data_IF_484155142069
#
_entry.id   IF_484155142069
#
_cell.length_a   1.000
_cell.length_b   1.000
_cell.length_c   1.000
_cell.angle_alpha   90.00
_cell.angle_beta   90.00
_cell.angle_gamma   90.00
#
_symmetry.space_group_name_H-M   'P 1'
#
loop_
_entity.id
_entity.type
_entity.pdbx_description
1 polymer ?
#
# COMPACT_ATOMS: atom_id res chain seq x y z
N UNK A 1 7.14 14.53 -4.66
CA UNK A 1 7.62 13.11 -4.87
C UNK A 1 8.41 13.56 -3.64
N UNK A 2 7.82 12.73 -2.24
CA UNK A 2 8.14 13.05 -1.07
C UNK A 2 9.51 11.78 -1.58
N UNK A 3 10.38 11.58 -2.12
CA UNK A 3 11.52 10.35 -2.27
C UNK A 3 11.69 9.85 -0.96
N UNK A 4 11.81 8.31 -0.51
CA UNK A 4 12.88 7.82 0.29
C UNK A 4 13.97 8.31 -0.28
N UNK A 5 15.29 8.63 0.65
CA UNK A 5 16.64 8.80 0.26
C UNK A 5 17.18 7.34 0.10
N UNK A 6 18.45 7.40 -0.69
CA UNK A 6 18.98 6.06 -1.57
C UNK A 6 19.45 5.12 -0.44
N UNK A 7 18.25 4.46 0.35
CA UNK A 7 19.11 3.43 1.19
C UNK A 7 19.87 2.01 0.39
N UNK A 8 20.81 1.65 1.30
CA UNK A 8 21.12 0.24 0.16
C UNK A 8 19.91 -0.65 -0.04
N UNK A 9 18.70 -0.22 0.60
CA UNK A 9 17.40 -0.71 0.38
C UNK A 9 17.16 -0.92 -1.30
N UNK A 10 16.28 -2.01 -1.86
CA UNK A 10 16.05 -2.60 -3.11
C UNK A 10 14.93 -1.62 -3.70
N UNK A 11 15.16 -1.40 -4.50
CA UNK A 11 14.23 -0.51 -5.19
C UNK A 11 12.89 -0.92 -5.05
N UNK A 12 12.39 -2.15 -5.37
CA UNK A 12 11.20 -2.82 -4.60
C UNK A 12 10.74 -2.25 -3.92
N UNK A 13 11.45 -2.55 -2.33
CA UNK A 13 11.39 -2.56 -0.92
C UNK A 13 10.86 -0.90 -0.56
N UNK A 14 11.59 0.28 -1.56
CA UNK A 14 11.60 1.58 -1.28
C UNK A 14 10.15 1.65 -1.61
N UNK A 15 9.59 1.20 -2.88
CA UNK A 15 8.48 1.35 -3.58
C UNK A 15 7.47 0.80 -2.53
N UNK A 16 7.43 -0.08 -2.22
CA UNK A 16 6.87 -1.08 -1.70
C UNK A 16 6.31 0.21 -0.15
N UNK A 17 7.11 0.25 0.93
CA UNK A 17 7.47 1.26 2.09
C UNK A 17 6.62 2.94 1.62
N UNK A 18 6.43 3.06 0.34
CA UNK A 18 5.79 4.72 0.09
C UNK A 18 4.52 4.39 -0.21
N UNK A 19 4.00 2.91 -0.77
CA UNK A 19 2.85 2.26 -1.28
C UNK A 19 1.62 2.49 0.01
N UNK A 20 2.59 1.48 1.27
CA UNK A 20 2.36 1.22 2.18
C UNK A 20 1.81 2.16 3.00
N UNK A 21 2.76 3.20 3.20
CA UNK A 21 2.83 4.60 3.54
C UNK A 21 1.44 5.34 3.18
N UNK A 22 1.28 5.44 2.11
CA UNK A 22 0.27 6.17 1.27
C UNK A 22 -1.24 5.75 1.07
N UNK A 23 -1.19 4.06 1.23
CA UNK A 23 -2.51 3.61 1.53
C UNK A 23 -2.73 3.95 2.73
N UNK A 24 -2.04 3.46 3.83
CA UNK A 24 -2.05 3.39 5.35
C UNK A 24 -2.82 4.94 5.91
N UNK A 25 -2.11 6.09 5.38
CA UNK A 25 -2.68 7.43 5.33
C UNK A 25 -4.38 7.73 4.68
N UNK A 26 -4.09 7.07 3.88
CA UNK A 26 -5.34 7.70 2.95
C UNK A 26 -6.42 6.56 3.40
N UNK A 27 -6.77 5.32 3.76
CA UNK A 27 -7.55 4.90 4.51
C UNK A 27 -7.88 5.05 5.85
N UNK A 28 -7.01 5.68 7.11
CA UNK A 28 -7.54 6.12 7.62
C UNK A 28 -8.42 7.32 7.89
N UNK A 29 -7.46 8.40 7.26
CA UNK A 29 -8.49 9.53 6.93
C UNK A 29 -9.63 9.33 6.66
N UNK A 30 -9.84 8.39 5.85
CA UNK A 30 -10.85 7.77 4.65
C UNK A 30 -12.07 7.03 5.89
N UNK A 31 -11.88 6.27 6.66
CA UNK A 31 -12.45 5.96 7.81
C UNK A 31 -12.89 6.94 8.54
N UNK A 32 -12.03 7.36 9.02
CA UNK A 32 -12.15 9.03 10.16
C UNK A 32 -13.76 10.07 9.52
N UNK A 33 -13.46 10.34 8.11
CA UNK A 33 -14.28 10.89 7.43
C UNK A 33 -15.70 10.02 7.03
N UNK A 34 -15.75 8.85 6.79
CA UNK A 34 -16.88 8.20 6.99
C UNK A 34 -17.64 8.25 7.94
N UNK A 35 -16.95 8.08 9.63
CA UNK A 35 -17.48 8.02 10.13
C UNK A 35 -18.38 9.55 10.42
N UNK A 36 -17.41 10.40 10.52
CA UNK A 36 -18.01 12.05 10.96
C UNK A 36 -18.95 12.52 9.82
N UNK A 37 -19.23 12.28 8.44
CA UNK A 37 -20.17 12.29 7.97
C UNK A 37 -21.21 11.89 6.92
N UNK A 38 -21.09 10.08 7.52
CA UNK A 38 -22.06 8.93 6.84
C UNK A 38 -22.21 8.36 7.90
N UNK A 39 -21.66 8.52 9.20
CA UNK A 39 -21.56 7.02 10.80
C UNK A 39 -21.75 6.06 10.42
N UNK A 40 -20.71 5.66 9.36
CA UNK A 40 -20.16 4.34 8.88
C UNK A 40 -19.27 4.10 9.30
N UNK A 41 -18.80 2.60 9.72
CA UNK A 41 -17.71 2.11 10.38
C UNK A 41 -17.16 0.82 10.00
N UNK A 42 -16.14 0.80 9.68
CA UNK A 42 -15.38 -0.38 9.46
C UNK A 42 -14.93 -0.59 10.91
N UNK A 43 -14.65 -2.61 11.02
CA UNK A 43 -14.08 -2.87 12.08
C UNK A 43 -12.03 -2.44 11.58
N UNK A 44 -11.51 -2.33 12.62
CA UNK A 44 -10.03 -2.73 12.63
C UNK A 44 -9.30 -3.93 11.13
N UNK A 45 -10.22 -5.08 11.38
CA UNK A 45 -9.64 -6.07 10.29
C UNK A 45 -10.07 -5.76 9.04
N UNK A 46 -11.22 -5.07 8.78
CA UNK A 46 -11.64 -4.50 7.14
C UNK A 46 -11.01 -3.72 6.90
N UNK A 47 -10.76 -2.53 7.51
CA UNK A 47 -9.27 -1.51 7.17
C UNK A 47 -8.08 -2.41 7.03
N UNK A 48 -7.62 -3.08 7.42
CA UNK A 48 -6.24 -3.89 7.15
C UNK A 48 -6.57 -4.77 5.48
N UNK A 49 -7.45 -5.21 5.54
CA UNK A 49 -8.06 -6.00 4.33
C UNK A 49 -7.85 -5.14 3.17
N UNK A 50 -8.43 -3.93 3.37
CA UNK A 50 -8.51 -3.16 2.86
C UNK A 50 -6.99 -2.06 2.03
N UNK A 51 -6.54 -1.98 2.80
CA UNK A 51 -4.97 -1.35 2.95
C UNK A 51 -3.93 -2.56 2.34
N UNK A 52 -4.16 -3.71 2.05
CA UNK A 52 -3.32 -5.12 1.54
C UNK A 52 -3.75 -4.78 0.42
N UNK A 53 -5.33 -5.23 0.23
CA UNK A 53 -5.69 -5.31 -1.06
C UNK A 53 -5.65 -4.23 -2.22
N UNK A 54 -5.53 -2.71 -1.09
CA UNK A 54 -5.07 -1.21 -2.29
C UNK A 54 -3.41 -1.76 -2.92
N UNK A 55 -2.79 -2.27 -2.07
CA UNK A 55 -0.95 -2.40 -2.17
C UNK A 55 -0.97 -3.67 -3.29
N UNK A 56 -1.59 -4.27 -3.41
CA UNK A 56 -1.51 -5.85 -3.88
C UNK A 56 -1.91 -5.35 -5.68
N UNK A 57 -3.16 -4.67 -5.24
CA UNK A 57 -3.68 -4.07 -6.85
C UNK A 57 -2.58 -3.54 -7.27
N UNK A 58 -1.93 -2.25 -6.54
CA UNK A 58 -1.25 -1.24 -7.00
C UNK A 58 0.26 -2.51 -7.84
N UNK A 59 0.17 -2.97 -7.18
CA UNK A 59 1.61 -4.04 -7.36
C UNK A 59 1.39 -4.89 -9.02
N UNK A 60 -0.09 -4.91 -8.82
CA UNK A 60 -0.20 -5.54 -10.28
C UNK A 60 -0.38 -4.88 -11.30
N UNK A 61 -0.67 -3.85 -10.68
CA UNK A 61 -0.97 -2.67 -12.08
C UNK A 61 0.54 -2.18 -12.75
N UNK A 62 1.86 -2.32 -12.01
CA UNK A 62 3.07 -2.18 -12.85
C UNK A 62 3.49 -3.34 -13.58
N UNK A 63 2.57 -4.56 -13.87
CA UNK A 63 2.56 -6.04 -14.11
C UNK A 63 3.21 -5.39 -16.09
N UNK A 64 2.12 -4.85 -16.63
CA UNK A 64 2.19 -4.19 -18.17
C UNK A 64 3.09 -3.60 -18.22
N UNK A 65 3.85 -2.79 -17.37
CA UNK A 65 4.91 -1.88 -17.74
C UNK A 65 6.26 -2.36 -16.85
N UNK A 66 5.81 -2.78 -16.13
CA UNK A 66 7.59 -3.62 -15.42
C UNK A 66 7.07 -4.96 -14.85
N UNK A 67 6.75 -5.98 -15.52
CA UNK A 67 6.76 -7.56 -15.06
C UNK A 67 7.45 -7.96 -13.56
N UNK A 68 8.64 -7.62 -14.03
CA UNK A 68 9.95 -7.86 -12.77
C UNK A 68 10.06 -6.77 -11.86
N UNK A 69 9.65 -5.70 -11.80
CA UNK A 69 9.39 -4.82 -10.50
C UNK A 69 8.10 -5.28 -10.21
N UNK A 70 7.16 -5.80 -10.43
CA UNK A 70 5.89 -6.21 -9.95
C UNK A 70 6.37 -7.28 -9.50
N UNK A 71 6.66 -8.33 -10.12
CA UNK A 71 6.89 -9.84 -9.27
C UNK A 71 8.27 -9.55 -8.13
N UNK A 72 8.95 -9.03 -7.88
CA UNK A 72 9.78 -8.28 -6.85
C UNK A 72 9.03 -7.55 -5.61
N UNK A 73 8.62 -6.74 -6.18
CA UNK A 73 7.12 -6.11 -4.85
C UNK A 73 6.46 -6.89 -4.29
N UNK A 74 5.85 -8.19 -5.36
CA UNK A 74 4.90 -8.77 -4.88
C UNK A 74 5.29 -9.30 -3.87
N UNK A 75 6.69 -10.03 -4.16
CA UNK A 75 7.01 -11.14 -3.28
C UNK A 75 7.62 -10.20 -2.24
N UNK A 76 8.27 -9.21 -2.22
CA UNK A 76 9.15 -8.39 -0.75
C UNK A 76 7.68 -8.34 0.03
N UNK A 77 5.97 -8.14 -0.44
CA UNK A 77 5.04 -8.32 0.52
C UNK A 77 4.31 -8.96 0.85
N UNK A 78 4.42 -10.32 0.11
CA UNK A 78 4.50 -12.01 0.90
C UNK A 78 5.62 -12.11 1.76
N UNK A 79 6.86 -11.56 2.12
CA UNK A 79 7.57 -12.06 2.88
C UNK A 79 7.67 -11.14 4.13
N UNK A 80 6.83 -10.11 3.83
CA UNK A 80 6.58 -8.95 5.23
C UNK A 80 5.12 -9.32 5.74
N UNK A 81 4.57 -9.43 5.29
CA UNK A 81 2.72 -9.51 5.44
C UNK A 81 2.69 -10.77 6.31
#
# INVERSE_FOLDING_TARGET
>A
MITLPTSRASRALRLLTLLAWQSTIYWIWNERNARLHSNSFRSADRLFRVVDLQIRNRIQSFRESNPRLSSSMMQTWFHLA
#
